data_IF_631496743551
#
_entry.id   IF_631496743551
#
_cell.length_a   1.000
_cell.length_b   1.000
_cell.length_c   1.000
_cell.angle_alpha   90.00
_cell.angle_beta   90.00
_cell.angle_gamma   90.00
#
_symmetry.space_group_name_H-M   'P 1'
#
loop_
_entity.id
_entity.type
_entity.pdbx_description
1 polymer ?
#
# COMPACT_ATOMS: atom_id res chain seq x y z
N UNK A 1 -4.39 -0.65 -29.28
CA UNK A 1 -4.73 0.40 -28.29
C UNK A 1 -4.82 1.68 -29.00
N UNK A 2 -5.87 2.61 -28.85
CA UNK A 2 -5.94 4.10 -29.43
C UNK A 2 -5.20 5.26 -28.68
N UNK A 3 -4.12 5.53 -29.51
CA UNK A 3 -3.44 6.68 -28.96
C UNK A 3 -4.10 7.84 -29.16
N UNK A 4 -4.49 8.28 -27.53
CA UNK A 4 -4.94 9.84 -27.15
C UNK A 4 -4.53 10.72 -27.64
N UNK A 5 -3.90 11.30 -28.58
CA UNK A 5 -2.68 12.45 -28.33
C UNK A 5 -3.11 13.90 -27.69
N UNK A 6 -2.99 13.58 -26.57
CA UNK A 6 -3.09 15.02 -25.35
C UNK A 6 -2.12 15.96 -25.61
N UNK A 7 -2.96 17.21 -25.90
CA UNK A 7 -2.17 18.39 -26.33
C UNK A 7 -1.67 18.68 -24.73
N UNK A 8 -0.15 18.73 -24.49
CA UNK A 8 0.27 19.17 -22.71
C UNK A 8 0.13 21.01 -23.69
N UNK A 9 -0.11 21.45 -22.56
CA UNK A 9 -0.32 22.79 -22.31
C UNK A 9 0.23 23.24 -20.98
N UNK A 10 1.54 24.21 -21.66
CA UNK A 10 2.39 24.84 -20.44
C UNK A 10 1.86 25.28 -19.32
N UNK A 11 2.07 24.87 -18.16
CA UNK A 11 1.24 25.52 -16.63
C UNK A 11 -0.03 25.35 -16.51
N UNK A 12 -0.41 24.54 -17.09
CA UNK A 12 -1.99 24.32 -17.18
C UNK A 12 -2.64 24.31 -16.02
N UNK A 13 -1.98 23.26 -14.86
CA UNK A 13 -2.35 23.49 -12.94
C UNK A 13 -1.53 24.34 -12.20
N UNK A 14 -0.88 25.55 -12.68
CA UNK A 14 0.12 26.11 -12.03
C UNK A 14 -0.86 26.93 -10.87
N UNK A 15 -2.17 27.13 -10.60
CA UNK A 15 -3.15 27.28 -9.63
C UNK A 15 -3.55 26.29 -9.43
N UNK A 16 -3.79 25.01 -9.29
CA UNK A 16 -4.23 24.12 -9.18
C UNK A 16 -3.86 24.06 -7.63
N UNK A 17 -5.30 23.40 -6.61
CA UNK A 17 -4.81 23.33 -4.95
C UNK A 17 -3.81 22.03 -5.56
N UNK A 18 -2.91 21.39 -4.30
CA UNK A 18 -1.97 20.48 -3.77
C UNK A 18 -3.18 19.86 -3.01
N UNK A 19 -3.32 17.88 -3.54
CA UNK A 19 -4.12 17.28 -2.49
C UNK A 19 -3.47 17.44 -1.10
N UNK A 20 -1.87 17.77 -0.89
CA UNK A 20 -1.91 18.03 0.78
C UNK A 20 -2.77 18.87 1.64
N UNK A 21 -3.32 20.02 0.78
CA UNK A 21 -3.90 21.00 1.37
C UNK A 21 -5.64 20.65 1.86
N UNK A 22 -6.28 19.40 1.60
CA UNK A 22 -7.71 19.33 1.41
C UNK A 22 -7.81 17.82 2.27
N UNK A 23 -7.42 16.35 0.97
CA UNK A 23 -7.71 14.96 1.36
C UNK A 23 -6.10 14.26 1.87
N UNK A 24 -5.26 14.72 2.46
CA UNK A 24 -3.94 13.93 2.89
C UNK A 24 -3.86 12.83 3.68
N UNK A 25 -4.15 11.80 3.51
CA UNK A 25 -4.22 11.02 4.35
C UNK A 25 -3.10 10.72 6.16
N UNK A 26 -3.27 11.67 6.94
CA UNK A 26 -2.04 12.13 7.64
C UNK A 26 -2.03 10.68 8.73
N UNK A 27 -3.44 10.44 9.18
CA UNK A 27 -3.03 8.90 10.33
C UNK A 27 -2.42 7.59 9.37
N UNK A 28 -2.54 7.33 8.24
CA UNK A 28 -2.22 6.04 7.21
C UNK A 28 -0.49 6.55 7.06
N UNK A 29 -0.45 7.72 6.92
CA UNK A 29 0.94 8.15 6.83
C UNK A 29 2.12 8.23 7.97
N UNK A 30 1.33 8.78 9.18
CA UNK A 30 2.08 8.63 10.39
C UNK A 30 2.24 7.07 11.07
N UNK A 31 1.35 6.25 10.73
CA UNK A 31 1.33 4.73 11.25
C UNK A 31 2.99 4.17 10.32
N UNK A 32 2.79 4.49 9.39
CA UNK A 32 3.89 3.96 8.08
C UNK A 32 5.04 4.34 8.50
N UNK A 33 5.09 5.95 8.63
CA UNK A 33 6.53 7.07 9.24
C UNK A 33 7.07 6.20 10.53
N UNK A 34 6.22 6.05 11.41
CA UNK A 34 6.24 5.25 13.10
C UNK A 34 6.79 3.89 12.56
N UNK A 35 6.17 3.28 11.66
CA UNK A 35 6.74 1.86 11.82
C UNK A 35 7.59 1.68 11.39
N UNK A 36 8.57 2.77 10.42
CA UNK A 36 9.79 2.77 9.85
C UNK A 36 10.47 3.21 10.61
N UNK A 37 10.54 4.02 11.20
CA UNK A 37 11.10 4.89 13.18
C UNK A 37 11.61 3.59 13.56
N UNK A 38 10.63 2.56 13.79
CA UNK A 38 11.06 1.65 14.65
C UNK A 38 11.48 0.42 14.23
N UNK A 39 11.52 -0.02 13.24
CA UNK A 39 12.21 -0.82 12.06
C UNK A 39 13.91 -1.22 12.95
N UNK A 40 14.46 -0.52 13.15
CA UNK A 40 15.51 -0.72 13.81
C UNK A 40 16.69 -1.24 12.99
N UNK A 41 17.23 -1.78 12.81
CA UNK A 41 18.32 -2.82 11.72
C UNK A 41 17.55 -2.36 10.47
N UNK A 42 16.40 -2.80 10.53
CA UNK A 42 15.80 -3.48 9.09
C UNK A 42 15.45 -1.60 8.59
N UNK A 43 16.04 -0.33 9.07
CA UNK A 43 15.65 0.95 8.45
C UNK A 43 16.01 0.97 7.68
N UNK A 44 15.92 1.23 6.14
CA UNK A 44 16.43 1.32 4.91
C UNK A 44 18.06 2.33 5.19
N UNK A 45 17.99 3.56 5.71
CA UNK A 45 18.44 4.52 5.80
C UNK A 45 19.12 4.11 7.21
N UNK A 46 20.46 2.94 7.85
CA UNK A 46 21.11 2.66 8.53
C UNK A 46 22.16 3.31 9.10
N UNK A 47 22.69 3.56 9.94
CA UNK A 47 24.12 4.05 9.95
C UNK A 47 24.67 5.49 9.91
N UNK A 48 24.68 5.17 8.12
CA UNK A 48 25.72 6.37 7.53
C UNK A 48 24.67 7.85 7.47
N UNK A 49 23.27 7.54 7.81
CA UNK A 49 22.23 8.86 7.86
C UNK A 49 22.02 9.48 9.46
N UNK A 50 23.16 9.20 10.74
CA UNK A 50 23.47 9.10 11.60
C UNK A 50 24.19 10.44 11.78
N UNK A 51 25.29 10.84 10.52
CA UNK A 51 26.01 12.26 10.47
C UNK A 51 24.78 13.79 10.30
N UNK A 52 23.45 12.85 9.60
CA UNK A 52 22.54 14.04 9.78
C UNK A 52 21.51 14.17 10.54
N UNK A 53 21.29 14.43 11.85
CA UNK A 53 20.96 14.29 12.76
C UNK A 53 18.81 14.58 12.66
N UNK A 54 18.50 14.49 11.70
CA UNK A 54 16.95 14.50 11.60
C UNK A 54 16.75 13.50 10.05
N UNK A 55 17.08 12.44 10.84
CA UNK A 55 16.16 10.83 9.59
C UNK A 55 14.26 11.29 9.48
N UNK A 56 14.17 12.03 8.38
CA UNK A 56 12.66 11.99 8.22
C UNK A 56 12.39 10.74 7.63
N UNK A 57 11.26 9.29 7.60
CA UNK A 57 11.23 8.78 7.19
C UNK A 57 10.72 8.74 5.95
N UNK A 58 11.13 7.50 4.76
CA UNK A 58 11.12 8.11 3.25
C UNK A 58 9.84 8.12 3.36
N UNK A 59 9.05 7.23 3.66
CA UNK A 59 7.46 7.23 3.21
C UNK A 59 6.64 8.15 3.72
N UNK A 60 7.45 8.78 4.32
CA UNK A 60 6.90 10.54 5.00
C UNK A 60 7.30 11.28 3.97
N UNK A 61 8.51 11.52 3.43
CA UNK A 61 9.14 12.14 2.38
C UNK A 61 8.27 11.64 1.10
N UNK A 62 8.16 11.00 0.88
CA UNK A 62 7.52 9.94 -0.43
C UNK A 62 6.00 10.55 -0.23
N UNK A 63 5.22 10.43 0.59
CA UNK A 63 4.25 10.98 1.03
C UNK A 63 3.76 12.58 0.86
N UNK A 64 4.83 13.64 1.57
CA UNK A 64 4.76 15.34 1.04
C UNK A 64 5.29 15.56 -0.49
N UNK A 65 6.06 14.75 -1.00
CA UNK A 65 6.69 14.92 -2.29
C UNK A 65 5.31 14.60 -3.34
N UNK A 66 4.55 13.71 -2.95
CA UNK A 66 3.56 13.34 -3.68
C UNK A 66 2.36 14.39 -3.05
N UNK A 67 1.75 14.88 -1.95
CA UNK A 67 0.69 15.28 -2.21
C UNK A 67 1.04 16.91 -2.51
N UNK A 68 2.15 17.43 -2.16
CA UNK A 68 2.30 18.45 -2.79
C UNK A 68 2.10 18.54 -4.57
N UNK A 69 2.48 17.82 -5.01
CA UNK A 69 3.00 17.98 -6.65
C UNK A 69 1.10 17.08 -7.66
N UNK A 70 0.28 16.14 -6.50
CA UNK A 70 -0.82 15.86 -7.18
C UNK A 70 -1.80 17.25 -7.28
N UNK A 71 -2.39 17.35 -8.51
CA UNK A 71 -3.30 18.25 -8.43
C UNK A 71 -4.56 17.85 -7.68
N UNK A 72 -5.36 18.75 -7.29
CA UNK A 72 -7.14 18.24 -6.57
C UNK A 72 -7.81 18.62 -7.64
N UNK A 73 -8.48 17.48 -7.80
CA UNK A 73 -9.80 17.54 -8.69
C UNK A 73 -11.34 17.84 -8.25
N UNK A 74 -12.68 18.11 -8.93
CA UNK A 74 -13.60 17.61 -8.75
C UNK A 74 -13.86 16.07 -7.73
N UNK A 75 -13.47 15.87 -7.55
CA UNK A 75 -13.43 13.81 -6.55
C UNK A 75 -12.29 14.02 -5.95
N UNK A 76 -12.51 14.29 -4.72
CA UNK A 76 -11.46 14.40 -3.83
C UNK A 76 -11.51 12.72 -3.15
N UNK A 77 -12.07 11.88 -3.39
CA UNK A 77 -12.53 10.42 -3.07
C UNK A 77 -11.26 9.45 -4.21
N UNK A 78 -11.66 10.37 -5.71
CA UNK A 78 -10.31 9.74 -6.61
C UNK A 78 -9.25 10.07 -6.33
N UNK A 79 -9.12 11.25 -6.25
CA UNK A 79 -7.69 12.00 -5.83
C UNK A 79 -6.64 10.82 -4.75
N UNK A 80 -7.79 11.03 -3.74
CA UNK A 80 -7.15 9.81 -2.65
C UNK A 80 -6.80 8.74 -2.92
N UNK A 81 -7.61 7.83 -3.67
CA UNK A 81 -7.61 6.69 -4.29
C UNK A 81 -6.77 6.69 -5.27
N UNK A 82 -6.14 7.72 -6.06
CA UNK A 82 -4.88 7.77 -6.76
C UNK A 82 -3.68 7.62 -5.43
N UNK A 83 -3.48 8.90 -4.36
CA UNK A 83 -2.34 8.93 -4.09
C UNK A 83 -2.69 7.63 -3.00
N UNK A 84 -3.24 6.90 -2.56
CA UNK A 84 -2.91 5.45 -1.63
C UNK A 84 -2.40 4.58 -2.49
N UNK A 85 -2.88 4.41 -3.67
CA UNK A 85 -2.31 3.87 -5.10
C UNK A 85 -0.37 4.08 -5.11
N UNK A 86 -0.22 4.91 -5.57
CA UNK A 86 1.11 5.67 -5.20
C UNK A 86 1.89 5.21 -4.29
N UNK A 87 1.06 5.20 -2.93
CA UNK A 87 1.35 5.28 -1.24
C UNK A 87 1.79 3.26 -1.28
N UNK A 88 1.29 3.00 -1.76
CA UNK A 88 0.95 1.19 -1.95
C UNK A 88 -0.19 1.38 -0.47
N UNK A 89 -0.69 2.11 -0.27
CA UNK A 89 -1.67 1.85 0.60
C UNK A 89 -3.05 1.81 0.40
N UNK A 90 -3.43 1.38 -0.96
CA UNK A 90 -4.46 0.73 -1.20
C UNK A 90 -4.22 -1.10 -0.91
N UNK A 91 -5.82 -2.02 -0.74
CA UNK A 91 -5.46 -3.13 -1.00
C UNK A 91 -4.89 -4.08 -1.08
N UNK A 92 -4.53 -3.43 -2.44
CA UNK A 92 -3.33 -4.20 -3.67
C UNK A 92 -2.12 -4.27 -3.14
N UNK A 93 -1.82 -3.08 -2.70
CA UNK A 93 -0.31 -2.40 -2.56
C UNK A 93 -0.33 -3.40 -0.88
N UNK A 94 -1.28 -3.00 0.14
CA UNK A 94 -1.32 -4.35 1.32
C UNK A 94 -1.42 -5.29 1.18
N UNK A 95 -2.00 -6.04 0.25
CA UNK A 95 -1.61 -7.52 -0.21
C UNK A 95 -0.72 -8.20 -0.36
N UNK A 96 -0.19 -7.20 -1.34
CA UNK A 96 1.47 -7.44 -2.01
C UNK A 96 2.59 -7.67 -0.71
N UNK A 97 2.08 -6.43 0.00
CA UNK A 97 3.65 -6.09 1.15
C UNK A 97 3.13 -7.21 1.97
N UNK A 98 1.69 -7.67 2.39
CA UNK A 98 1.96 -8.76 3.26
C UNK A 98 2.02 -10.02 3.30
N UNK A 99 2.09 -10.51 1.51
CA UNK A 99 2.22 -11.28 0.93
C UNK A 99 4.24 -11.42 1.08
N UNK A 100 4.59 -10.54 0.83
CA UNK A 100 6.04 -10.52 0.88
C UNK A 100 6.57 -10.74 2.16
N UNK A 101 6.28 -10.33 3.21
CA UNK A 101 6.14 -10.25 4.45
C UNK A 101 5.51 -11.44 5.21
N UNK A 102 5.76 -12.62 4.48
CA UNK A 102 4.66 -14.05 5.09
C UNK A 102 4.26 -13.97 6.22
N UNK A 103 3.25 -12.36 6.29
CA UNK A 103 2.35 -12.08 7.70
C UNK A 103 1.32 -12.90 7.71
N UNK A 104 0.92 -14.22 7.09
CA UNK A 104 -0.25 -15.43 7.46
C UNK A 104 0.30 -16.60 6.86
N UNK A 105 0.32 -17.41 7.94
CA UNK A 105 0.48 -18.52 7.31
C UNK A 105 -0.56 -19.60 6.66
N UNK A 106 -0.41 -20.89 5.78
CA UNK A 106 -1.08 -20.96 5.55
C UNK A 106 -2.67 -21.73 5.82
N UNK A 107 -1.81 -22.54 7.04
CA UNK A 107 -3.51 -22.81 8.48
C UNK A 107 -3.95 -21.71 8.60
N UNK A 108 -3.43 -21.05 8.64
CA UNK A 108 -4.03 -19.15 9.43
C UNK A 108 -4.75 -18.57 8.80
N UNK A 109 -4.65 -18.88 7.18
CA UNK A 109 -5.74 -18.40 5.94
C UNK A 109 -6.39 -19.50 6.18
N UNK A 110 -6.38 -20.35 5.83
CA UNK A 110 -7.49 -21.85 6.26
C UNK A 110 -8.64 -21.14 7.40
N UNK A 111 -8.25 -20.66 8.72
CA UNK A 111 -8.79 -20.56 10.10
C UNK A 111 -9.76 -19.31 9.09
N UNK A 112 -8.85 -18.35 8.53
CA UNK A 112 -9.57 -16.88 8.38
C UNK A 112 -10.29 -16.63 7.29
N UNK A 113 -10.13 -17.76 6.21
CA UNK A 113 -11.44 -17.23 5.24
C UNK A 113 -12.16 -18.54 4.80
N UNK A 114 -12.99 -18.29 4.03
CA UNK A 114 -13.34 -19.74 3.81
C UNK A 114 -13.29 -19.65 2.12
N UNK A 115 -12.57 -20.99 2.17
CA UNK A 115 -12.11 -21.62 0.78
C UNK A 115 -13.16 -22.71 -0.03
N UNK A 116 -13.85 -22.82 -1.24
CA UNK A 116 -14.40 -23.47 -1.90
C UNK A 116 -13.36 -24.34 -1.86
N UNK A 117 -12.25 -24.70 -2.81
CA UNK A 117 -11.47 -25.14 -3.49
C UNK A 117 -10.03 -25.31 -2.62
N UNK A 118 -9.98 -25.89 -1.50
CA UNK A 118 -8.44 -25.32 -0.28
C UNK A 118 -7.34 -26.46 -1.19
N UNK A 119 -8.08 -27.45 -1.96
CA UNK A 119 -7.11 -28.12 -2.45
C UNK A 119 -6.02 -27.57 -4.04
N UNK A 120 -6.46 -26.44 -4.66
CA UNK A 120 -5.81 -25.68 -5.28
C UNK A 120 -4.67 -24.95 -4.75
N UNK A 121 -4.71 -24.57 -3.57
CA UNK A 121 -3.96 -23.94 -2.53
C UNK A 121 -2.87 -24.27 -1.41
N UNK A 122 -3.17 -25.66 -0.90
CA UNK A 122 -2.71 -25.97 0.05
C UNK A 122 -2.59 -27.48 -0.11
N UNK A 123 -1.63 -28.16 0.83
CA UNK A 123 -1.59 -29.31 1.22
C UNK A 123 -1.11 -29.83 2.52
N UNK A 124 -2.55 -30.32 3.05
CA UNK A 124 -3.03 -30.44 4.47
C UNK A 124 -2.67 -29.00 5.18
N UNK A 125 -2.02 -28.85 6.30
CA UNK A 125 -1.89 -27.58 6.77
C UNK A 125 -0.46 -26.18 6.20
N UNK A 126 -0.35 -26.78 5.36
CA UNK A 126 0.97 -26.24 4.23
C UNK A 126 0.40 -26.35 2.91
N UNK A 127 1.32 -25.05 2.38
CA UNK A 127 1.76 -24.49 1.37
C UNK A 127 1.51 -25.84 -0.11
N UNK A 128 1.00 -26.02 -1.13
CA UNK A 128 0.88 -26.94 -2.35
C UNK A 128 2.03 -26.53 -2.51
N UNK A 129 3.29 -27.31 -3.45
CA UNK A 129 4.19 -27.47 -3.23
C UNK A 129 4.84 -26.60 -4.81
N UNK A 130 3.84 -26.20 -5.83
CA UNK A 130 3.67 -25.76 -6.53
C UNK A 130 3.00 -24.64 -6.71
N UNK A 131 2.53 -23.96 -5.16
CA UNK A 131 1.81 -22.63 -5.33
C UNK A 131 2.37 -21.39 -5.58
N UNK A 132 2.22 -21.23 -6.47
CA UNK A 132 2.59 -19.51 -7.10
C UNK A 132 2.34 -18.30 -5.95
N UNK A 133 3.29 -17.10 -5.81
CA UNK A 133 2.82 -16.13 -5.47
C UNK A 133 1.86 -15.35 -6.11
N UNK A 134 0.84 -15.84 -7.39
CA UNK A 134 -0.28 -15.14 -7.61
C UNK A 134 -1.45 -15.72 -7.07
N UNK A 135 -0.85 -17.39 -6.61
CA UNK A 135 -1.91 -17.83 -5.83
C UNK A 135 -1.85 -17.73 -4.58
N UNK A 136 -1.00 -17.33 -3.98
CA UNK A 136 -1.35 -16.93 -2.21
C UNK A 136 -1.87 -15.47 -2.54
N UNK A 137 -1.23 -14.39 -3.34
CA UNK A 137 -1.79 -13.51 -3.43
C UNK A 137 -3.21 -13.09 -3.93
N UNK A 138 -3.88 -14.22 -4.20
CA UNK A 138 -5.54 -14.20 -4.37
C UNK A 138 -6.09 -14.13 -2.72
N UNK A 139 -5.38 -15.51 -2.14
CA UNK A 139 -6.27 -15.55 -0.48
C UNK A 139 -5.55 -14.33 0.16
N UNK A 140 -4.01 -13.31 -0.13
CA UNK A 140 -3.63 -12.39 0.86
C UNK A 140 -5.00 -11.72 0.94
N UNK A 141 -5.14 -11.12 -0.52
CA UNK A 141 -6.58 -10.51 -1.05
C UNK A 141 -7.58 -10.69 -0.05
N UNK A 142 -8.26 -11.77 -0.34
CA UNK A 142 -9.40 -12.73 0.35
C UNK A 142 -9.40 -12.26 1.97
N UNK A 143 -8.13 -12.15 2.39
CA UNK A 143 -7.76 -12.00 4.06
C UNK A 143 -8.04 -10.94 4.31
N UNK A 144 -7.84 -9.85 3.91
CA UNK A 144 -7.30 -8.43 4.07
C UNK A 144 -8.83 -8.56 3.69
N UNK A 145 -9.76 -8.15 2.86
CA UNK A 145 -10.96 -8.36 2.17
C UNK A 145 -11.78 -8.41 3.85
N UNK A 146 -12.05 -9.60 4.48
CA UNK A 146 -12.27 -9.94 5.31
C UNK A 146 -12.32 -9.41 6.75
N UNK A 147 -10.95 -9.08 7.21
CA UNK A 147 -10.38 -8.30 8.06
C UNK A 147 -11.26 -6.74 7.89
N UNK A 148 -11.02 -6.14 7.14
CA UNK A 148 -11.53 -5.06 6.54
C UNK A 148 -13.26 -4.82 7.06
N UNK A 149 -14.19 -5.88 6.45
CA UNK A 149 -15.22 -6.02 7.10
C UNK A 149 -15.14 -6.62 8.20
N UNK A 150 -14.88 -7.28 9.15
CA UNK A 150 -14.93 -7.67 10.56
C UNK A 150 -14.65 -6.07 10.88
N UNK A 151 -13.87 -5.52 10.73
CA UNK A 151 -13.82 -4.20 11.41
C UNK A 151 -14.78 -2.91 11.12
N UNK A 152 -16.07 -3.00 10.33
CA UNK A 152 -16.46 -1.93 9.76
C UNK A 152 -18.29 -2.68 10.49
N UNK A 153 -18.17 -3.61 11.41
CA UNK A 153 -19.50 -4.55 11.72
C UNK A 153 -19.33 -4.64 13.34
#
# INVERSE_FOLDING_TARGET
MQQTTTTLTPLALKDAPALIETVFPAQKVSFEAQRERKAGPAQTLTALGSYWKGRKPLILVRAIVLGSHLPLTNDAEADLAVFEKLMAFDDEGLARRALAANAFSAGKLQEMIPIADPERYFSGRGWRRDATDEDKLVLYRRALATLRASALA
#
